data_IF_301182388685
#
_entry.id   IF_301182388685
#
_cell.length_a   1.000
_cell.length_b   1.000
_cell.length_c   1.000
_cell.angle_alpha   90.00
_cell.angle_beta   90.00
_cell.angle_gamma   90.00
#
_symmetry.space_group_name_H-M   'P 1'
#
loop_
_entity.id
_entity.type
_entity.pdbx_description
1 polymer ?
#
# COMPACT_ATOMS: atom_id res chain seq x y z
N UNK A 1 1.68 -66.94 41.97
CA UNK A 1 0.41 -67.23 40.74
C UNK A 1 0.03 -65.45 40.41
N UNK A 2 0.55 -65.03 39.54
CA UNK A 2 -0.16 -63.24 39.14
C UNK A 2 -0.45 -63.20 38.19
N UNK A 3 -1.74 -62.60 38.23
CA UNK A 3 -2.34 -62.08 37.30
C UNK A 3 -2.25 -61.00 36.53
N UNK A 4 -1.87 -61.06 35.36
CA UNK A 4 -1.97 -59.92 34.16
C UNK A 4 -2.77 -59.36 33.85
N UNK A 5 -3.57 -58.36 34.46
CA UNK A 5 -4.67 -57.33 33.80
C UNK A 5 -3.93 -56.96 32.40
N UNK A 6 -4.54 -56.83 30.82
CA UNK A 6 -4.22 -56.41 30.23
C UNK A 6 -5.19 -55.08 30.46
N UNK A 7 -4.82 -53.69 30.08
CA UNK A 7 -5.34 -53.03 29.71
C UNK A 7 -4.76 -52.81 28.00
N UNK A 8 -6.41 -52.33 27.76
CA UNK A 8 -7.18 -52.55 26.47
C UNK A 8 -6.77 -51.00 26.05
N UNK A 9 -5.31 -50.25 25.74
CA UNK A 9 -5.71 -49.31 25.04
C UNK A 9 -6.78 -48.63 23.82
N UNK A 10 -8.00 -47.91 24.29
CA UNK A 10 -8.51 -47.56 23.02
C UNK A 10 -7.46 -46.34 22.36
N UNK A 11 -7.20 -46.29 21.16
CA UNK A 11 -6.33 -45.49 20.42
C UNK A 11 -7.68 -44.43 19.83
N UNK A 12 -8.02 -43.62 20.40
CA UNK A 12 -8.63 -42.56 19.76
C UNK A 12 -7.71 -41.99 18.41
N UNK A 13 -8.24 -42.50 17.07
CA UNK A 13 -7.93 -41.63 16.43
C UNK A 13 -8.69 -40.36 16.25
N UNK A 14 -7.80 -39.66 16.85
CA UNK A 14 -7.88 -37.88 16.48
C UNK A 14 -7.68 -38.08 14.75
N UNK A 15 -8.59 -37.67 14.21
CA UNK A 15 -9.08 -36.97 12.68
C UNK A 15 -7.94 -36.17 12.63
N UNK A 16 -6.63 -36.03 12.15
CA UNK A 16 -5.84 -35.34 11.43
C UNK A 16 -6.73 -34.91 10.29
N UNK A 17 -7.32 -34.04 10.52
CA UNK A 17 -7.50 -33.14 9.31
C UNK A 17 -6.35 -32.73 8.38
N UNK A 18 -6.58 -33.57 6.92
CA UNK A 18 -5.85 -33.28 6.16
C UNK A 18 -5.58 -32.09 6.05
N UNK A 19 -4.24 -31.44 6.26
CA UNK A 19 -3.77 -30.33 6.31
C UNK A 19 -3.96 -29.63 4.70
N UNK A 20 -4.55 -29.08 4.50
CA UNK A 20 -4.61 -28.34 3.12
C UNK A 20 -3.18 -27.78 2.70
N UNK A 21 -2.59 -28.38 1.77
CA UNK A 21 -0.97 -27.87 1.26
C UNK A 21 -1.79 -27.00 0.18
N UNK A 22 -1.32 -25.46 0.40
CA UNK A 22 -1.75 -24.79 -0.36
C UNK A 22 -0.09 -24.35 -1.24
N UNK A 23 -0.17 -24.29 -2.26
CA UNK A 23 0.83 -24.27 -3.83
C UNK A 23 0.20 -22.93 -3.97
N UNK A 24 1.49 -21.73 -3.67
CA UNK A 24 1.59 -20.67 -4.15
C UNK A 24 2.42 -20.34 -4.86
N UNK A 25 2.34 -19.49 -6.45
CA UNK A 25 3.58 -18.76 -6.66
C UNK A 25 3.37 -17.84 -6.73
N UNK A 26 4.96 -17.15 -6.56
CA UNK A 26 5.07 -15.52 -6.31
C UNK A 26 5.86 -14.86 -7.57
N UNK A 27 5.99 -13.56 -8.04
CA UNK A 27 6.71 -12.96 -8.20
C UNK A 27 7.11 -11.75 -7.40
N UNK A 28 8.51 -11.96 -6.96
CA UNK A 28 8.72 -10.09 -5.85
C UNK A 28 9.52 -9.26 -6.65
N UNK A 29 9.43 -8.07 -6.50
CA UNK A 29 9.56 -7.15 -7.21
C UNK A 29 10.09 -6.15 -6.35
N UNK A 30 10.48 -4.44 -6.64
CA UNK A 30 10.56 -3.35 -6.12
C UNK A 30 9.96 -2.65 -6.58
N UNK A 31 9.52 -1.26 -6.30
CA UNK A 31 9.62 0.07 -6.64
C UNK A 31 10.15 1.51 -6.10
N UNK A 32 11.28 1.63 -6.31
CA UNK A 32 11.46 2.70 -5.39
C UNK A 32 12.30 2.14 -4.56
N UNK A 33 12.78 1.14 -4.41
CA UNK A 33 13.15 0.00 -2.85
C UNK A 33 12.37 -0.37 -2.21
N UNK A 34 10.71 0.18 -2.41
CA UNK A 34 9.49 -0.51 -1.36
C UNK A 34 9.26 -2.53 -2.15
N UNK A 35 9.49 -3.27 -1.05
CA UNK A 35 9.32 -4.25 -2.04
C UNK A 35 7.34 -4.69 -2.14
N UNK A 36 7.28 -5.53 -3.74
CA UNK A 36 6.13 -6.50 -3.64
C UNK A 36 6.39 -7.29 -3.94
N UNK A 37 5.12 -8.22 -3.13
CA UNK A 37 5.51 -9.69 -3.40
C UNK A 37 3.40 -10.10 -4.59
N UNK A 38 3.78 -9.98 -5.65
CA UNK A 38 2.65 -10.36 -6.16
C UNK A 38 2.55 -11.71 -6.86
N UNK A 39 0.70 -12.65 -6.05
CA UNK A 39 0.66 -14.02 -6.13
C UNK A 39 0.10 -14.25 -7.58
N UNK A 40 0.65 -15.69 -8.36
CA UNK A 40 0.25 -14.97 -9.78
C UNK A 40 -0.20 -16.69 -9.85
N UNK A 41 -0.50 -17.63 -8.64
CA UNK A 41 -0.96 -18.54 -9.02
C UNK A 41 -1.29 -19.05 -7.15
N UNK A 42 -2.34 -19.93 -7.52
CA UNK A 42 -2.95 -20.87 -5.75
C UNK A 42 -3.68 -19.95 -5.31
N UNK A 43 -4.08 -18.72 -5.00
CA UNK A 43 -4.59 -17.76 -4.25
C UNK A 43 -5.76 -18.30 -5.11
N UNK A 44 -7.08 -18.25 -3.60
CA UNK A 44 -8.52 -18.23 -3.47
C UNK A 44 -8.74 -16.92 -4.36
N UNK A 45 -9.82 -17.21 -5.23
CA UNK A 45 -10.56 -16.28 -6.00
C UNK A 45 -11.23 -14.89 -4.83
N UNK A 46 -10.97 -14.19 -4.79
CA UNK A 46 -11.77 -13.16 -3.91
C UNK A 46 -13.13 -12.70 -4.52
N UNK A 47 -14.61 -13.07 -3.72
CA UNK A 47 -15.77 -13.27 -3.96
C UNK A 47 -16.54 -11.83 -3.70
N UNK A 48 -16.83 -11.26 -4.39
CA UNK A 48 -17.41 -10.00 -4.33
C UNK A 48 -17.42 -9.57 -5.13
N UNK A 49 -18.93 -8.40 -5.25
CA UNK A 49 -19.72 -7.41 -6.77
C UNK A 49 -18.80 -6.50 -6.73
N UNK A 50 -17.84 -5.44 -5.55
CA UNK A 50 -17.01 -4.86 -5.70
C UNK A 50 -15.58 -4.79 -5.19
N UNK A 51 -15.00 -4.12 -5.02
CA UNK A 51 -13.63 -4.68 -4.48
C UNK A 51 -13.13 -4.41 -3.30
N UNK A 52 -14.48 -3.76 -2.54
CA UNK A 52 -14.05 -3.82 -1.19
C UNK A 52 -15.12 -4.50 -0.14
N UNK A 53 -16.01 -5.38 -1.16
CA UNK A 53 -16.66 -6.58 -0.82
C UNK A 53 -15.37 -7.79 -1.07
N UNK A 54 -14.69 -8.12 -2.56
CA UNK A 54 -13.58 -8.92 -2.16
C UNK A 54 -12.83 -8.84 -1.43
N UNK A 55 -12.18 -7.07 -0.56
CA UNK A 55 -11.44 -7.04 0.14
C UNK A 55 -11.74 -7.82 1.42
N UNK A 56 -13.16 -7.72 2.10
CA UNK A 56 -13.69 -7.90 2.83
C UNK A 56 -13.30 -9.41 3.18
N UNK A 57 -14.15 -9.94 2.06
CA UNK A 57 -13.79 -11.63 1.87
C UNK A 57 -12.55 -12.25 2.08
N UNK A 58 -11.65 -11.73 1.45
CA UNK A 58 -10.40 -12.44 1.84
C UNK A 58 -10.23 -11.90 3.24
N UNK A 59 -10.26 -10.91 4.15
CA UNK A 59 -9.66 -10.63 4.80
C UNK A 59 -10.38 -11.82 6.08
N UNK A 60 -11.85 -12.02 5.90
CA UNK A 60 -12.47 -12.71 6.82
C UNK A 60 -12.34 -14.34 6.37
N UNK A 61 -12.04 -15.07 5.46
CA UNK A 61 -11.79 -16.41 4.73
C UNK A 61 -10.16 -16.89 4.86
N UNK A 62 -9.62 -15.74 4.15
CA UNK A 62 -8.21 -16.62 3.86
C UNK A 62 -6.74 -15.27 4.24
N UNK A 63 -7.45 -14.47 5.68
CA UNK A 63 -6.58 -13.85 6.18
C UNK A 63 -4.67 -14.88 6.75
N UNK A 64 -5.10 -15.97 7.02
CA UNK A 64 -3.79 -16.92 6.86
C UNK A 64 -2.99 -16.99 6.19
N UNK A 65 -3.19 -16.86 4.94
CA UNK A 65 -2.57 -16.64 3.62
C UNK A 65 -1.77 -15.64 3.33
N UNK A 66 -2.58 -14.49 3.46
CA UNK A 66 -1.20 -13.01 3.74
C UNK A 66 -0.63 -13.18 4.55
N UNK A 67 -0.64 -13.66 5.79
CA UNK A 67 0.32 -14.43 7.59
C UNK A 67 1.09 -14.74 6.84
N UNK A 68 0.89 -15.86 6.24
CA UNK A 68 1.93 -16.72 5.99
C UNK A 68 2.75 -16.11 4.77
N UNK A 69 2.50 -15.61 4.09
CA UNK A 69 3.37 -14.80 3.08
C UNK A 69 3.94 -13.38 3.27
N UNK A 70 3.33 -12.64 4.35
CA UNK A 70 3.89 -11.21 4.67
C UNK A 70 4.73 -11.40 5.78
N UNK A 71 4.53 -12.47 6.56
CA UNK A 71 5.68 -12.55 7.73
C UNK A 71 7.12 -13.52 7.72
N UNK A 72 7.83 -13.39 8.48
CA UNK A 72 8.64 -14.24 8.41
C UNK A 72 8.21 -16.54 8.75
N UNK A 73 8.50 -17.47 8.29
CA UNK A 73 10.04 -17.01 7.11
C UNK A 73 9.54 -16.34 5.77
N UNK A 74 8.86 -16.49 5.20
CA UNK A 74 8.47 -16.52 4.07
C UNK A 74 8.35 -14.56 3.46
N UNK A 75 7.57 -14.11 4.04
CA UNK A 75 8.10 -12.28 4.05
C UNK A 75 9.14 -11.65 5.41
N UNK A 76 8.93 -10.32 5.80
CA UNK A 76 9.46 -9.59 6.67
C UNK A 76 8.77 -8.68 7.56
N UNK A 77 9.25 -8.02 8.28
CA UNK A 77 9.14 -6.38 8.19
C UNK A 77 8.91 -5.68 7.46
N UNK A 78 7.91 -4.71 7.26
CA UNK A 78 7.47 -4.03 6.08
C UNK A 78 7.52 -4.92 4.74
N UNK A 79 6.85 -6.25 4.66
CA UNK A 79 6.39 -6.86 3.40
C UNK A 79 5.14 -6.24 2.74
N UNK A 80 5.39 -6.23 1.94
CA UNK A 80 4.14 -5.92 1.08
C UNK A 80 3.72 -6.85 -0.32
N UNK A 81 2.75 -7.23 -0.41
CA UNK A 81 2.14 -8.29 -1.49
C UNK A 81 0.72 -8.21 -2.26
N UNK A 82 0.76 -8.47 -3.28
CA UNK A 82 -0.28 -7.87 -4.03
C UNK A 82 -1.29 -9.14 -4.74
N UNK A 83 -2.61 -9.78 -4.98
CA UNK A 83 -2.93 -10.40 -6.10
C UNK A 83 -4.38 -9.79 -6.96
N UNK A 84 -3.87 -10.29 -8.13
CA UNK A 84 -4.32 -9.95 -9.66
C UNK A 84 -5.67 -10.93 -9.11
N UNK A 85 -7.27 -9.71 -9.28
CA UNK A 85 -8.92 -10.64 -9.09
C UNK A 85 -9.27 -10.33 -10.63
N UNK A 86 -10.72 -11.45 -10.95
CA UNK A 86 -11.45 -10.58 -12.06
C UNK A 86 -12.02 -9.19 -11.65
N UNK A 87 -12.06 -8.22 -12.47
CA UNK A 87 -12.38 -6.64 -12.60
C UNK A 87 -14.11 -7.10 -12.08
N UNK A 88 -14.33 -6.02 -11.31
CA UNK A 88 -16.05 -5.42 -11.01
C UNK A 88 -15.84 -4.33 -12.09
N UNK A 89 -15.33 -4.00 -13.09
CA UNK A 89 -15.68 -2.46 -13.74
C UNK A 89 -15.44 -2.72 -15.09
N UNK A 90 -16.47 -2.71 -15.53
CA UNK A 90 -16.20 -3.19 -17.21
C UNK A 90 -15.48 -2.19 -18.06
N UNK A 91 -14.75 -2.97 -18.62
CA UNK A 91 -13.21 -2.17 -19.47
C UNK A 91 -12.54 -2.14 -18.67
N UNK A 92 -12.29 -2.52 -16.98
CA UNK A 92 -10.63 -3.12 -16.26
C UNK A 92 -10.48 -3.81 -16.72
N UNK A 93 -9.28 -4.20 -16.94
CA UNK A 93 -7.98 -5.22 -17.17
C UNK A 93 -8.05 -6.35 -15.73
N UNK A 94 -8.13 -5.93 -14.72
CA UNK A 94 -7.92 -6.81 -14.01
C UNK A 94 -8.61 -6.05 -12.34
N UNK A 95 -8.75 -7.11 -11.20
CA UNK A 95 -8.94 -6.39 -9.90
C UNK A 95 -7.55 -6.46 -9.34
N UNK A 96 -7.27 -5.63 -8.77
CA UNK A 96 -6.19 -5.92 -7.73
C UNK A 96 -6.38 -5.85 -5.79
N UNK A 97 -5.57 -6.29 -5.44
CA UNK A 97 -6.03 -6.64 -3.91
C UNK A 97 -4.43 -6.27 -3.15
N UNK A 98 -4.31 -5.48 -2.31
CA UNK A 98 -3.09 -4.77 -1.71
C UNK A 98 -2.79 -5.31 -0.36
N UNK A 99 -1.84 -6.33 -0.10
CA UNK A 99 -1.68 -6.93 1.45
C UNK A 99 -0.67 -6.57 1.83
N UNK A 100 -0.59 -6.44 3.48
CA UNK A 100 0.88 -5.98 4.19
C UNK A 100 0.99 -6.82 5.50
N UNK A 101 1.67 -6.82 6.36
CA UNK A 101 2.23 -7.32 7.65
C UNK A 101 0.56 -6.93 8.65
N UNK A 102 -0.17 -6.14 8.92
CA UNK A 102 -1.26 -5.68 9.34
C UNK A 102 -2.88 -5.94 8.77
N UNK A 103 -2.63 -6.18 7.49
CA UNK A 103 -4.19 -6.51 6.55
C UNK A 103 -3.91 -6.15 4.82
N UNK A 104 -5.23 -5.26 4.66
CA UNK A 104 -5.08 -4.88 3.41
C UNK A 104 -5.55 -4.09 3.08
N UNK A 105 -4.53 -3.11 1.92
CA UNK A 105 -4.48 -1.60 2.04
C UNK A 105 -5.70 -1.41 0.59
N UNK A 106 -6.49 -0.26 0.74
CA UNK A 106 -7.58 0.32 -0.08
C UNK A 106 -6.28 0.84 -1.47
N UNK A 107 -5.55 1.25 -1.47
CA UNK A 107 -4.79 1.60 -2.60
C UNK A 107 -3.05 1.53 -2.26
N UNK A 108 -2.54 1.21 -3.43
CA UNK A 108 -1.23 0.81 -3.10
C UNK A 108 -0.27 1.66 -4.42
N UNK A 109 -0.19 2.88 -4.35
CA UNK A 109 0.92 3.38 -5.65
C UNK A 109 2.08 2.47 -6.34
N UNK A 110 3.27 2.34 -5.27
CA UNK A 110 4.28 1.50 -5.38
C UNK A 110 3.73 0.22 -6.23
N UNK A 111 2.53 -0.26 -5.37
CA UNK A 111 1.91 -1.49 -5.49
C UNK A 111 1.33 -1.52 -7.46
N UNK A 112 1.29 -0.55 -7.70
CA UNK A 112 0.33 -0.37 -9.15
C UNK A 112 1.60 -0.39 -10.04
N UNK A 113 2.74 0.50 -9.61
CA UNK A 113 3.92 0.75 -10.61
C UNK A 113 4.33 -0.81 -10.54
N UNK A 114 4.48 -1.43 -10.13
CA UNK A 114 5.31 -3.28 -9.81
C UNK A 114 4.09 -3.99 -10.07
N UNK A 115 3.34 -4.11 -10.29
CA UNK A 115 2.31 -4.94 -10.47
C UNK A 115 1.93 -5.06 -12.08
N UNK A 116 2.29 -3.43 -12.50
CA UNK A 116 1.70 -3.59 -14.08
C UNK A 116 3.10 -3.54 -14.93
N UNK A 117 4.13 -3.87 -13.93
CA UNK A 117 5.44 -3.36 -14.70
C UNK A 117 5.55 -5.20 -14.71
N UNK A 118 5.29 -6.40 -13.58
CA UNK A 118 5.50 -7.45 -13.93
C UNK A 118 4.53 -7.83 -14.55
N UNK A 119 3.15 -7.54 -15.00
CA UNK A 119 1.84 -8.36 -15.56
C UNK A 119 1.83 -8.28 -16.83
N UNK A 120 2.99 -7.10 -17.62
CA UNK A 120 3.27 -6.74 -18.74
C UNK A 120 4.29 -7.56 -19.24
N UNK A 121 5.64 -7.77 -18.24
CA UNK A 121 6.98 -7.86 -18.63
C UNK A 121 6.68 -10.06 -18.37
N UNK A 122 5.76 -10.24 -17.63
CA UNK A 122 5.31 -12.08 -17.34
C UNK A 122 4.09 -12.25 -17.88
N UNK A 123 3.22 -11.34 -19.28
CA UNK A 123 2.20 -12.28 -19.86
C UNK A 123 1.35 -12.17 -19.17
N UNK A 124 0.73 -11.63 -17.62
CA UNK A 124 -0.28 -11.85 -17.27
C UNK A 124 -1.30 -10.83 -17.46
N UNK A 125 -1.05 -9.83 -17.97
CA UNK A 125 -2.14 -9.21 -18.88
C UNK A 125 -1.78 -9.13 -20.25
N UNK A 126 -2.57 -9.03 -21.05
CA UNK A 126 -2.47 -8.83 -22.78
C UNK A 126 -3.16 -7.71 -22.75
N UNK A 127 -2.47 -6.43 -23.45
CA UNK A 127 -3.02 -5.59 -23.74
C UNK A 127 -3.02 -5.63 -25.79
N UNK A 128 -4.29 -4.86 -26.01
CA UNK A 128 -4.12 -5.61 -27.84
C UNK A 128 -2.92 -4.36 -28.19
N UNK A 129 -2.60 -4.94 -29.70
CA UNK A 129 -1.70 -4.10 -29.91
C UNK A 129 -1.87 -2.40 -30.54
N UNK A 130 -0.56 -1.89 -29.88
CA UNK A 130 -0.50 -0.44 -29.61
C UNK A 130 -1.05 -0.07 -28.29
N UNK A 131 -1.80 -0.90 -27.39
CA UNK A 131 -2.49 -0.27 -26.26
C UNK A 131 -0.80 -0.32 -25.51
N UNK A 132 -1.22 0.71 -24.21
CA UNK A 132 -0.05 0.77 -23.34
C UNK A 132 -0.95 1.62 -21.87
N UNK A 133 -2.12 1.45 -22.05
CA UNK A 133 -2.76 1.48 -20.86
C UNK A 133 -3.69 0.81 -20.44
N UNK A 134 -3.15 0.12 -19.21
CA UNK A 134 -3.99 -0.71 -18.11
C UNK A 134 -4.48 -0.47 -16.91
N UNK A 135 -5.95 -0.63 -17.02
CA UNK A 135 -6.97 -0.50 -16.07
C UNK A 135 -7.42 -0.87 -15.28
N UNK A 136 -7.01 -1.25 -13.78
CA UNK A 136 -7.21 -1.82 -12.80
C UNK A 136 -8.56 -1.01 -11.30
N UNK A 137 -9.36 -2.09 -11.02
CA UNK A 137 -9.93 -1.73 -10.22
C UNK A 137 -9.79 -1.98 -8.75
N UNK A 138 -9.52 -1.07 -7.67
CA UNK A 138 -8.97 -0.96 -6.52
C UNK A 138 -10.24 -0.91 -5.67
N UNK A 139 -9.77 -1.36 -4.29
CA UNK A 139 -10.80 -1.21 -3.50
C UNK A 139 -11.15 0.95 -3.01
N UNK A 140 -9.85 1.55 -3.27
CA UNK A 140 -10.33 2.85 -3.43
C UNK A 140 -11.32 3.64 -4.89
N UNK A 141 -11.30 2.31 -6.11
CA UNK A 141 -11.54 2.91 -7.08
C UNK A 141 -10.49 2.65 -8.41
N UNK A 142 -11.07 2.76 -9.31
CA UNK A 142 -10.72 3.38 -10.74
C UNK A 142 -9.03 3.45 -11.13
N UNK A 143 -8.35 2.63 -11.49
CA UNK A 143 -7.05 3.46 -11.45
C UNK A 143 -6.72 2.91 -13.02
N UNK A 144 -5.69 4.08 -13.70
CA UNK A 144 -5.51 4.32 -14.89
C UNK A 144 -4.08 4.36 -14.87
N UNK A 145 -3.19 3.22 -15.54
CA UNK A 145 -1.93 3.25 -15.85
C UNK A 145 -1.61 3.27 -17.27
N UNK A 146 -0.08 3.75 -17.34
CA UNK A 146 0.50 3.86 -18.50
C UNK A 146 2.04 3.20 -18.80
N UNK A 147 2.06 2.48 -19.12
CA UNK A 147 3.38 1.91 -19.14
C UNK A 147 4.52 2.07 -20.66
N UNK A 148 5.56 2.65 -20.78
CA UNK A 148 6.31 2.99 -21.83
C UNK A 148 6.86 1.38 -21.60
N UNK A 149 6.79 0.74 -23.05
CA UNK A 149 7.40 -1.05 -22.96
C UNK A 149 8.20 -0.79 -24.31
N UNK A 150 9.71 -1.31 -23.93
CA UNK A 150 9.99 -1.36 -25.22
C UNK A 150 10.75 -2.97 -25.30
N UNK A 151 11.17 -3.50 -26.32
CA UNK A 151 11.37 -4.81 -26.74
C UNK A 151 12.94 -4.97 -26.10
N UNK A 152 13.47 -6.04 -25.08
CA UNK A 152 15.00 -6.22 -25.28
C UNK A 152 14.94 -7.99 -25.01
N UNK A 153 15.92 -8.21 -25.46
CA UNK A 153 16.13 -9.50 -25.98
C UNK A 153 15.29 -10.23 -25.98
N UNK A 154 13.99 -9.84 -27.46
CA UNK A 154 12.96 -10.86 -27.43
C UNK A 154 11.64 -10.79 -26.18
N UNK A 155 12.17 -9.80 -25.27
CA UNK A 155 10.79 -10.10 -24.59
C UNK A 155 10.75 -8.55 -24.04
N UNK A 156 9.21 -8.30 -23.90
CA UNK A 156 8.74 -7.09 -23.17
C UNK A 156 9.65 -6.31 -21.92
N UNK A 157 9.69 -5.08 -22.40
CA UNK A 157 10.65 -4.53 -21.17
C UNK A 157 10.13 -3.09 -20.51
N UNK A 158 9.33 -3.00 -19.37
CA UNK A 158 8.66 -1.80 -18.90
C UNK A 158 9.95 -0.67 -17.87
N UNK A 159 9.93 0.21 -18.76
CA UNK A 159 10.48 1.13 -18.74
C UNK A 159 10.32 2.72 -17.62
N UNK A 160 8.76 2.83 -17.93
CA UNK A 160 8.08 3.73 -17.16
C UNK A 160 6.88 3.37 -17.18
N UNK A 161 6.08 3.14 -15.50
CA UNK A 161 4.48 3.41 -15.20
C UNK A 161 4.24 4.64 -14.93
N UNK A 162 3.26 4.94 -15.60
CA UNK A 162 2.68 6.30 -14.65
C UNK A 162 0.95 6.14 -14.60
N UNK A 163 0.54 6.70 -13.63
CA UNK A 163 -1.21 6.06 -13.33
C UNK A 163 -1.75 7.56 -12.94
N UNK A 164 -2.84 7.40 -13.18
CA UNK A 164 -3.72 8.77 -12.96
C UNK A 164 -4.79 7.74 -11.75
N UNK A 165 -4.44 9.05 -10.46
CA UNK A 165 -4.54 8.05 -8.83
C UNK A 165 -6.33 8.53 -8.93
N UNK A 166 -7.01 7.83 -8.00
CA UNK A 166 -8.43 8.34 -7.43
C UNK A 166 -8.23 9.57 -7.16
N UNK A 167 -9.40 10.50 -7.11
CA UNK A 167 -9.36 11.84 -6.81
C UNK A 167 -8.85 11.90 -5.27
N UNK A 168 -7.59 12.93 -5.01
CA UNK A 168 -6.80 13.33 -3.71
C UNK A 168 -7.50 14.61 -2.98
N UNK A 169 -8.44 15.05 -1.42
CA UNK A 169 -8.53 16.14 -1.05
C UNK A 169 -7.51 16.06 -0.01
N UNK A 170 -8.16 17.26 0.66
CA UNK A 170 -7.97 17.18 2.33
C UNK A 170 -9.33 17.13 3.09
N UNK A 171 -8.87 16.51 3.84
CA UNK A 171 -10.34 15.74 5.10
C UNK A 171 -10.34 16.76 6.10
N UNK A 172 -9.23 17.02 6.93
CA UNK A 172 -9.43 17.59 7.97
C UNK A 172 -7.79 18.59 7.75
N UNK A 173 -7.75 19.93 7.50
CA UNK A 173 -6.58 20.77 7.72
C UNK A 173 -6.46 20.96 9.14
N UNK A 174 -4.96 21.20 9.61
CA UNK A 174 -4.57 21.64 10.86
C UNK A 174 -5.03 21.04 11.65
N UNK A 175 -5.53 19.76 12.07
CA UNK A 175 -5.86 19.62 13.46
C UNK A 175 -4.33 19.49 14.45
N UNK A 176 -4.68 19.65 15.95
CA UNK A 176 -3.36 19.91 16.88
C UNK A 176 -2.89 18.17 17.46
N UNK A 177 -1.87 17.41 17.63
CA UNK A 177 -1.59 16.52 17.98
C UNK A 177 -0.12 16.81 18.79
N UNK A 178 -0.33 16.90 20.18
CA UNK A 178 0.48 17.02 21.51
C UNK A 178 1.29 15.69 21.15
N UNK A 179 2.37 16.29 21.28
CA UNK A 179 3.89 15.56 21.38
C UNK A 179 4.51 16.10 22.62
N UNK A 180 4.53 15.16 23.73
CA UNK A 180 5.44 15.88 25.17
C UNK A 180 4.62 17.34 25.24
N UNK A 181 5.83 18.44 25.16
CA UNK A 181 5.16 19.30 25.62
C UNK A 181 5.19 20.02 24.23
N UNK A 182 5.39 19.66 22.81
CA UNK A 182 4.69 20.75 21.32
C UNK A 182 3.25 19.75 21.08
N UNK A 183 2.99 20.94 20.71
CA UNK A 183 1.52 21.28 19.69
C UNK A 183 2.05 21.15 17.98
N UNK A 184 1.33 20.19 17.85
CA UNK A 184 2.00 19.64 16.51
C UNK A 184 0.88 20.00 15.28
N UNK A 185 0.87 20.38 14.20
CA UNK A 185 -0.29 20.51 13.71
C UNK A 185 -0.27 19.57 12.47
N UNK A 186 -1.00 18.85 12.16
CA UNK A 186 -1.49 17.55 11.24
C UNK A 186 -3.11 17.99 10.15
N UNK A 187 -2.33 17.33 9.03
CA UNK A 187 -3.54 17.53 7.94
C UNK A 187 -3.80 16.26 8.09
N UNK A 188 -4.93 15.64 7.85
CA UNK A 188 -5.52 14.57 6.82
C UNK A 188 -5.92 14.60 5.23
N UNK A 189 -4.98 13.39 4.64
CA UNK A 189 -5.86 14.25 3.41
C UNK A 189 -5.76 12.43 2.94
N UNK A 190 -6.78 12.19 1.85
CA UNK A 190 -6.75 10.97 1.10
C UNK A 190 -6.23 11.64 -0.29
N UNK A 191 -6.02 10.21 -0.38
CA UNK A 191 -4.68 9.76 -2.17
C UNK A 191 -5.31 8.61 -2.31
N UNK A 192 -6.07 7.98 -1.82
CA UNK A 192 -6.23 6.49 -2.31
C UNK A 192 -6.42 5.34 -0.77
N UNK A 193 -5.93 5.89 0.24
CA UNK A 193 -6.24 5.90 1.92
C UNK A 193 -5.90 7.28 2.03
N UNK A 194 -6.30 7.14 3.80
CA UNK A 194 -6.27 8.37 4.37
C UNK A 194 -4.51 8.60 5.07
N UNK A 195 -4.28 9.47 5.10
CA UNK A 195 -2.91 10.22 5.53
C UNK A 195 -3.00 11.46 6.59
N UNK A 196 -2.39 10.89 7.78
CA UNK A 196 -2.07 12.36 8.69
C UNK A 196 -0.46 13.08 8.04
N UNK A 197 -0.62 13.75 7.60
CA UNK A 197 0.47 14.32 7.10
C UNK A 197 1.12 15.93 8.22
N UNK A 198 2.44 15.66 8.48
CA UNK A 198 2.94 16.42 9.86
C UNK A 198 4.26 16.39 8.65
N UNK A 199 5.00 17.84 9.23
CA UNK A 199 6.45 18.61 9.09
C UNK A 199 6.96 17.54 10.32
N UNK A 200 8.35 16.60 10.28
CA UNK A 200 8.76 16.14 10.58
C UNK A 200 9.64 17.21 11.35
N UNK A 201 10.06 18.69 11.18
CA UNK A 201 10.82 19.81 11.95
C UNK A 201 9.66 20.05 13.40
N UNK A 202 8.75 20.26 12.96
CA UNK A 202 7.36 20.92 13.65
C UNK A 202 7.29 19.80 14.86
N UNK A 203 7.58 18.57 14.27
CA UNK A 203 7.71 17.09 15.61
C UNK A 203 8.84 17.27 16.28
N UNK A 204 9.66 17.71 15.84
CA UNK A 204 11.37 17.84 16.46
C UNK A 204 11.78 16.49 15.92
N UNK A 205 11.64 16.20 15.02
CA UNK A 205 11.93 14.64 13.99
C UNK A 205 13.18 15.35 13.01
N UNK A 206 13.80 14.72 12.89
CA UNK A 206 14.16 14.32 11.22
C UNK A 206 14.07 13.18 10.35
N UNK A 207 13.98 13.72 9.08
CA UNK A 207 14.15 11.66 8.29
C UNK A 207 15.17 11.54 8.11
N UNK A 208 16.04 10.62 8.72
CA UNK A 208 17.02 9.72 8.72
C UNK A 208 16.48 8.05 9.57
N UNK A 209 17.40 7.71 8.73
CA UNK A 209 17.98 5.79 8.86
C UNK A 209 18.21 6.01 10.53
N UNK A 210 18.90 6.90 10.85
CA UNK A 210 19.16 6.73 12.77
C UNK A 210 18.23 6.94 12.83
N UNK A 211 16.86 7.92 12.84
CA UNK A 211 15.90 8.14 13.55
C UNK A 211 14.41 7.44 13.53
N UNK A 212 14.41 6.30 12.20
CA UNK A 212 13.77 5.72 12.07
C UNK A 212 13.07 4.68 13.22
N UNK A 213 13.80 4.45 14.15
CA UNK A 213 12.88 4.04 15.49
C UNK A 213 11.80 4.72 16.19
N UNK A 214 12.32 6.08 16.22
CA UNK A 214 11.25 7.35 16.54
C UNK A 214 11.01 7.74 15.96
N UNK A 215 10.91 7.69 14.26
CA UNK A 215 10.23 8.23 13.62
C UNK A 215 8.89 6.92 13.83
N UNK A 216 8.76 5.59 13.68
CA UNK A 216 7.78 4.45 13.70
C UNK A 216 6.92 4.77 14.89
N UNK A 217 7.45 5.22 16.49
CA UNK A 217 7.01 5.47 17.43
C UNK A 217 6.12 6.53 17.40
N UNK A 218 6.63 7.91 16.78
CA UNK A 218 5.80 8.64 16.45
C UNK A 218 4.93 8.97 15.74
N UNK A 219 5.05 8.47 14.66
CA UNK A 219 4.06 8.18 13.44
C UNK A 219 2.73 7.30 13.77
N UNK A 220 3.15 6.08 14.87
CA UNK A 220 1.72 5.34 15.09
C UNK A 220 1.10 6.60 16.00
N UNK A 221 1.78 6.88 17.08
CA UNK A 221 1.13 8.14 17.95
C UNK A 221 0.51 9.26 17.38
N UNK A 222 0.63 9.76 16.46
CA UNK A 222 -0.16 10.70 15.88
C UNK A 222 -0.89 9.76 15.24
N UNK A 223 -1.19 9.02 14.23
CA UNK A 223 -2.22 8.17 13.85
C UNK A 223 -3.54 7.89 14.69
N UNK A 224 -2.95 7.52 16.05
CA UNK A 224 -3.99 6.86 16.81
C UNK A 224 -4.62 8.02 17.82
N UNK A 225 -3.32 9.26 17.87
CA UNK A 225 -3.80 10.88 18.47
C UNK A 225 -5.11 11.60 17.16
N UNK A 226 -4.93 11.40 15.92
CA UNK A 226 -5.90 12.13 14.68
C UNK A 226 -6.96 11.40 15.13
N UNK A 227 -6.83 9.70 15.29
CA UNK A 227 -8.26 8.65 15.08
C UNK A 227 -9.01 9.02 16.17
N UNK A 228 -8.53 9.48 17.41
CA UNK A 228 -9.28 9.85 18.46
C UNK A 228 -10.03 11.01 18.76
N UNK A 229 -9.66 12.17 18.27
CA UNK A 229 -10.00 13.36 17.99
C UNK A 229 -10.89 13.43 16.65
N UNK A 230 -11.11 12.86 15.63
CA UNK A 230 -11.67 13.09 14.60
C UNK A 230 -12.13 11.92 13.71
N UNK A 231 -13.65 11.71 13.47
CA UNK A 231 -13.99 11.17 12.10
C UNK A 231 -13.42 10.74 10.78
N UNK A 232 -12.74 9.74 10.70
CA UNK A 232 -12.29 9.77 9.00
C UNK A 232 -13.08 8.86 8.43
N UNK A 233 -13.52 8.87 7.58
CA UNK A 233 -14.52 8.45 6.63
C UNK A 233 -14.49 9.50 5.40
N UNK A 234 -14.18 8.37 4.46
CA UNK A 234 -14.26 9.03 3.06
C UNK A 234 -15.86 9.61 2.77
N UNK A 235 -16.35 10.92 2.03
CA UNK A 235 -17.32 12.01 2.07
C UNK A 235 -17.99 10.92 0.75
N UNK A 236 -18.15 9.99 0.35
CA UNK A 236 -18.96 9.58 -0.81
C UNK A 236 -18.88 8.64 -0.44
N UNK A 237 -17.61 7.14 -0.10
CA UNK A 237 -17.83 6.05 0.01
C UNK A 237 -17.50 5.64 1.94
N UNK A 238 -18.60 5.27 2.35
CA UNK A 238 -18.17 4.74 3.87
C UNK A 238 -17.61 3.34 4.37
N UNK A 239 -17.29 2.76 2.83
CA UNK A 239 -15.90 1.42 3.10
C UNK A 239 -14.53 1.57 3.23
N UNK A 240 -14.41 3.21 3.42
CA UNK A 240 -12.94 3.61 3.11
C UNK A 240 -12.35 4.31 4.44
N UNK A 241 -12.18 4.16 5.38
CA UNK A 241 -12.27 4.95 6.71
C UNK A 241 -11.11 4.50 7.40
N UNK A 242 -10.67 5.37 8.58
CA UNK A 242 -9.25 5.16 9.26
C UNK A 242 -8.24 6.04 8.79
N UNK A 243 -7.10 5.98 9.84
CA UNK A 243 -5.66 6.55 9.02
C UNK A 243 -4.76 5.27 8.20
N UNK A 244 -4.40 5.55 7.59
CA UNK A 244 -3.56 4.18 6.93
C UNK A 244 -1.77 4.47 7.39
N UNK A 245 -1.49 5.40 7.54
CA UNK A 245 -0.26 5.74 7.86
C UNK A 245 -0.33 7.38 8.22
N UNK A 246 0.94 7.63 8.81
CA UNK A 246 1.45 9.26 9.13
C UNK A 246 2.79 9.48 8.04
N UNK A 247 2.72 10.20 7.13
CA UNK A 247 3.62 10.93 6.50
C UNK A 247 4.30 11.94 7.11
N UNK A 248 5.45 11.74 7.66
CA UNK A 248 6.69 12.76 7.67
C UNK A 248 7.14 13.80 6.70
N UNK A 249 7.02 14.37 6.42
CA UNK A 249 7.33 15.47 5.52
C UNK A 249 8.54 16.49 6.21
N UNK A 250 9.58 16.65 4.75
CA UNK A 250 10.60 18.29 5.22
C UNK A 250 11.58 17.94 3.94
N UNK A 251 12.92 18.83 4.24
CA UNK A 251 13.30 19.47 3.10
C UNK A 251 13.80 18.21 2.35
N UNK A 252 13.86 17.87 1.43
CA UNK A 252 14.62 17.37 0.31
C UNK A 252 16.26 17.12 0.06
N UNK A 253 16.58 15.94 0.57
CA UNK A 253 18.32 15.78 -0.31
C UNK A 253 18.83 16.17 -1.14
N UNK A 254 17.70 15.71 -2.09
CA UNK A 254 18.47 15.47 -3.98
C UNK A 254 17.91 16.96 -4.37
N UNK A 255 19.17 17.54 -5.21
CA UNK A 255 19.11 18.60 -5.75
C UNK A 255 17.32 18.73 -6.68
N UNK A 256 16.80 19.39 -7.25
CA UNK A 256 15.58 19.26 -7.88
C UNK A 256 14.32 18.13 -7.01
N UNK A 257 14.38 17.90 -6.07
CA UNK A 257 13.21 17.42 -5.26
C UNK A 257 12.73 18.78 -4.64
N UNK A 258 11.37 17.93 -4.34
CA UNK A 258 10.40 19.70 -3.72
C UNK A 258 10.44 19.46 -1.79
N UNK A 259 10.08 17.99 -2.02
CA UNK A 259 9.84 17.52 -0.24
C UNK A 259 10.70 16.10 -0.26
N UNK A 260 11.38 15.87 1.26
CA UNK A 260 11.67 14.59 1.09
C UNK A 260 10.22 13.78 2.63
N UNK A 261 10.22 12.70 2.52
CA UNK A 261 9.32 12.00 3.09
C UNK A 261 10.01 10.63 3.33
N UNK A 262 8.73 10.57 5.06
CA UNK A 262 9.06 8.98 5.30
C UNK A 262 7.70 8.32 5.20
N UNK A 263 6.90 7.59 5.12
CA UNK A 263 5.40 7.05 5.47
C UNK A 263 5.59 5.84 6.32
N UNK A 264 5.11 6.14 7.40
CA UNK A 264 4.83 5.11 8.98
C UNK A 264 3.30 4.73 8.40
N UNK A 265 3.42 2.83 8.05
CA UNK A 265 1.99 3.12 7.58
C UNK A 265 1.35 1.57 8.42
N UNK A 266 0.49 0.79 8.38
CA UNK A 266 -0.08 -0.29 9.14
C UNK A 266 0.20 -0.42 10.59
N UNK A 267 1.29 -1.13 11.58
CA UNK A 267 1.59 -1.44 12.30
C UNK A 267 2.70 -1.15 12.22
N UNK A 268 3.07 0.18 12.53
CA UNK A 268 4.72 0.73 12.50
C UNK A 268 5.52 0.25 11.03
N UNK A 269 5.16 0.01 10.17
CA UNK A 269 5.94 -0.50 9.26
C UNK A 269 6.38 0.89 8.51
N UNK A 270 7.43 0.70 7.74
CA UNK A 270 8.07 1.89 7.25
C UNK A 270 7.98 1.52 5.14
N UNK A 271 7.49 2.78 4.45
CA UNK A 271 7.80 2.38 3.12
C UNK A 271 8.97 3.13 3.04
N UNK A 272 9.70 2.72 1.98
CA UNK A 272 10.70 2.55 1.52
C UNK A 272 10.58 3.59 0.21
N UNK A 273 9.79 3.71 -0.08
CA UNK A 273 9.73 4.49 -1.56
C UNK A 273 8.99 5.96 -1.01
N UNK A 274 8.84 6.69 -2.25
CA UNK A 274 7.96 8.08 -1.57
C UNK A 274 6.87 7.93 -1.55
N UNK A 275 6.23 6.45 -1.11
CA UNK A 275 4.44 6.77 -1.49
C UNK A 275 3.77 6.95 -2.33
N UNK A 276 3.55 6.11 -3.34
CA UNK A 276 2.56 6.96 -4.28
C UNK A 276 1.36 7.70 -3.92
N UNK A 277 0.44 6.88 -3.48
CA UNK A 277 -0.81 7.45 -2.93
C UNK A 277 -0.69 8.50 -1.89
N UNK A 278 0.61 8.08 -1.09
CA UNK A 278 0.68 9.36 -0.24
C UNK A 278 1.34 10.58 -0.67
N UNK A 279 2.16 10.72 -1.77
CA UNK A 279 2.71 11.87 -2.55
C UNK A 279 1.37 12.23 -3.37
N UNK A 280 0.25 11.76 -3.54
CA UNK A 280 -1.29 12.06 -4.28
C UNK A 280 -1.61 12.81 -2.94
N UNK A 281 -1.81 12.85 -1.61
CA UNK A 281 -2.45 12.89 -0.41
C UNK A 281 -1.37 14.47 -0.03
N UNK A 282 -0.36 14.33 -0.14
CA UNK A 282 0.66 15.54 -0.04
C UNK A 282 0.52 16.61 -0.91
N UNK A 283 -0.03 15.99 -2.47
CA UNK A 283 -0.05 16.94 -3.20
C UNK A 283 -1.59 18.19 -2.50
N UNK A 284 -2.68 17.19 -2.23
CA UNK A 284 -3.92 17.94 -2.48
C UNK A 284 -3.49 18.90 -1.17
N UNK A 285 -2.75 18.55 -0.07
CA UNK A 285 -2.79 19.63 0.68
C UNK A 285 -1.25 20.93 0.17
N UNK A 286 -0.51 20.27 -0.28
CA UNK A 286 0.02 21.64 -0.85
C UNK A 286 -1.07 22.80 -2.11
N UNK A 287 -1.73 21.78 -2.75
CA UNK A 287 -2.34 22.38 -3.69
C UNK A 287 -3.46 23.26 -3.10
N UNK A 288 -4.04 22.97 -1.63
CA UNK A 288 -5.18 23.96 -0.76
C UNK A 288 -4.41 24.63 -0.27
N UNK A 289 -3.18 24.71 0.10
CA UNK A 289 -2.74 25.57 1.06
C UNK A 289 -1.61 26.81 -0.68
N UNK A 290 -1.94 26.38 -1.65
CA UNK A 290 -1.56 27.29 -2.89
C UNK A 290 0.19 27.44 -2.90
N UNK A 291 0.54 26.55 -2.41
CA UNK A 291 1.93 25.86 -2.61
C UNK A 291 2.54 25.05 -3.83
N UNK A 292 1.41 24.34 -4.16
CA UNK A 292 2.20 23.46 -5.61
C UNK A 292 2.15 24.74 -6.92
N UNK A 293 3.51 24.17 -7.56
CA UNK A 293 3.67 24.97 -8.32
C UNK A 293 3.26 24.23 -10.13
N UNK A 294 2.40 24.83 -10.59
CA UNK A 294 1.17 24.61 -11.78
C UNK A 294 1.88 23.77 -13.11
N UNK A 295 3.48 24.61 -13.07
CA UNK A 295 4.02 24.50 -14.24
C UNK A 295 5.29 23.22 -14.43
N UNK A 296 5.54 22.78 -12.97
CA UNK A 296 6.04 21.90 -13.14
C UNK A 296 5.64 20.67 -12.58
N UNK A 297 6.42 18.98 -12.77
CA UNK A 297 6.05 18.11 -11.71
C UNK A 297 6.44 18.12 -10.32
N UNK A 298 4.95 17.82 -9.40
CA UNK A 298 6.13 17.55 -8.20
C UNK A 298 6.82 16.18 -8.27
N UNK A 299 8.27 16.69 -7.21
CA UNK A 299 9.33 15.68 -6.78
C UNK A 299 9.24 15.28 -5.38
N UNK A 300 8.93 13.71 -5.33
CA UNK A 300 8.88 13.78 -3.85
C UNK A 300 10.07 12.75 -3.61
N UNK A 301 11.02 13.03 -2.50
CA UNK A 301 11.98 12.09 -2.37
C UNK A 301 11.43 11.12 -0.94
N UNK A 302 12.62 9.96 -1.31
CA UNK A 302 12.08 8.95 -0.01
C UNK A 302 13.10 8.85 0.66
N UNK A 303 12.70 8.39 1.89
CA UNK A 303 13.83 8.13 3.04
C UNK A 303 15.19 7.66 2.44
N UNK A 304 15.13 6.53 1.00
CA UNK A 304 16.06 6.08 0.28
C UNK A 304 16.94 6.87 -0.43
N UNK A 305 16.47 8.45 -0.81
CA UNK A 305 16.75 9.28 -1.84
C UNK A 305 16.10 9.03 -3.27
N UNK A 306 15.28 7.79 -3.09
CA UNK A 306 14.57 7.46 -4.34
C UNK A 306 13.48 8.72 -4.88
N UNK A 307 12.92 8.68 -5.82
CA UNK A 307 12.00 10.17 -6.30
C UNK A 307 10.40 9.59 -7.23
N UNK A 308 9.62 9.90 -6.79
CA UNK A 308 8.72 9.95 -7.75
C UNK A 308 8.11 11.21 -8.11
N UNK A 309 7.17 11.28 -8.87
CA UNK A 309 6.81 12.70 -9.80
C UNK A 309 5.41 12.73 -10.21
N UNK A 310 4.86 13.49 -9.53
CA UNK A 310 3.70 13.77 -9.76
C UNK A 310 3.42 15.08 -10.32
N UNK A 311 2.02 15.02 -10.70
CA UNK A 311 1.15 16.44 -11.16
C UNK A 311 -0.57 16.38 -11.50
N UNK A 312 -0.43 17.71 -11.15
CA UNK A 312 -2.53 17.33 -11.28
C UNK A 312 -2.80 17.33 -12.56
N UNK A 313 -4.00 16.49 -12.46
CA UNK A 313 -4.55 16.48 -14.20
C UNK A 313 -5.91 16.94 -14.31
N UNK A 314 -6.66 17.08 -13.04
CA UNK A 314 -7.57 17.93 -13.32
C UNK A 314 -8.20 18.08 -11.60
N UNK A 315 -8.87 19.39 -11.39
CA UNK A 315 -9.55 19.45 -10.41
C UNK A 315 -11.13 19.55 -10.10
#
# INVERSE_FOLDING_TARGET
MGAYNRLTTSRNRSHFNSEMIHRLRTIDAHAAGEPLRLIVEGYPSPVGRTMLEKRSWVMEHHDALRRALMFEPRGHLDMYGAVLTEPVTSGSHAGVLFMHNEGYSTMCGHGILAVVTIALERGLLHLPDNKTEVVLDSPAGLIRARAAVTERDGAPRVERVTFVNVPSFVLHPGLTVKLGNREVPVDVAFGGAFYAIVDAEAAGLRIGAADLGTLREVGMLIKRSVESQAVIVHPVDEGLTGIYGTIFTGIADAPGADLRNVTIFADAQVDRSPCGSGTCAVMAVLDAMQLLAADRPFTHESLLGTQFRGRIVGR
#
